data_IF_396117637747
#
_entry.id   IF_396117637747
#
_cell.length_a   1.000
_cell.length_b   1.000
_cell.length_c   1.000
_cell.angle_alpha   90.00
_cell.angle_beta   90.00
_cell.angle_gamma   90.00
#
_symmetry.space_group_name_H-M   'P 1'
#
loop_
_entity.id
_entity.type
_entity.pdbx_description
1 polymer ?
#
# COMPACT_ATOMS: atom_id res chain seq x y z
N UNK A 1 23.13 -35.03 17.52
CA UNK A 1 23.48 -33.92 16.98
C UNK A 1 23.36 -32.79 17.64
N UNK A 2 23.88 -32.10 18.62
CA UNK A 2 23.21 -30.85 19.28
C UNK A 2 23.90 -29.76 18.85
N UNK A 3 23.23 -29.02 17.78
CA UNK A 3 23.97 -27.37 17.37
C UNK A 3 24.07 -26.64 18.54
N UNK A 4 25.04 -25.88 18.41
CA UNK A 4 25.94 -25.47 19.78
C UNK A 4 25.21 -23.95 19.67
N UNK A 5 24.50 -23.14 21.08
CA UNK A 5 23.81 -22.34 21.18
C UNK A 5 24.48 -21.07 20.62
N UNK A 6 25.27 -20.49 19.94
CA UNK A 6 26.11 -19.90 19.20
C UNK A 6 26.43 -20.11 17.95
N UNK A 7 26.34 -21.30 17.26
CA UNK A 7 25.93 -21.69 16.00
C UNK A 7 24.72 -21.39 15.71
N UNK A 8 23.56 -21.50 16.36
CA UNK A 8 21.86 -21.61 16.25
C UNK A 8 21.69 -19.76 16.76
N UNK A 9 22.65 -19.05 17.27
CA UNK A 9 22.42 -17.17 17.21
C UNK A 9 23.38 -17.04 15.97
N UNK A 10 24.61 -17.64 15.19
CA UNK A 10 24.60 -16.57 14.29
C UNK A 10 23.80 -17.24 12.73
N UNK A 11 23.32 -18.34 13.15
CA UNK A 11 22.41 -18.52 11.87
C UNK A 11 20.91 -18.02 12.03
N UNK A 12 20.67 -17.85 12.83
CA UNK A 12 19.68 -16.11 12.86
C UNK A 12 20.01 -15.02 12.68
N UNK A 13 20.83 -14.71 12.90
CA UNK A 13 21.07 -13.44 12.80
C UNK A 13 21.43 -13.11 11.02
N UNK A 14 22.06 -14.19 10.49
CA UNK A 14 22.61 -14.53 8.58
C UNK A 14 21.29 -14.50 8.45
N UNK A 15 19.93 -15.35 8.61
CA UNK A 15 18.77 -14.84 8.05
C UNK A 15 17.98 -13.87 8.20
N UNK A 16 18.04 -12.85 9.01
CA UNK A 16 17.90 -11.34 9.22
C UNK A 16 18.60 -10.58 8.24
N UNK A 17 19.81 -10.62 7.89
CA UNK A 17 20.21 -9.83 6.89
C UNK A 17 19.94 -9.88 5.81
N UNK A 18 19.52 -11.30 5.28
CA UNK A 18 18.68 -11.78 3.65
C UNK A 18 17.58 -11.28 3.79
N UNK A 19 16.66 -10.96 4.60
CA UNK A 19 15.35 -10.20 4.39
C UNK A 19 15.05 -8.94 4.38
N UNK A 20 16.26 -7.75 4.51
CA UNK A 20 15.80 -6.63 4.30
C UNK A 20 16.33 -6.27 2.75
N UNK A 21 15.14 -5.28 2.41
CA UNK A 21 15.65 -4.93 1.11
C UNK A 21 14.99 -3.12 1.22
N UNK A 22 15.34 -2.35 0.13
CA UNK A 22 15.22 -1.05 0.31
C UNK A 22 13.84 -0.80 -0.64
N UNK A 23 13.43 0.06 0.21
CA UNK A 23 12.21 1.14 -0.91
C UNK A 23 12.73 2.08 -1.86
N UNK A 24 12.35 1.84 -3.36
CA UNK A 24 12.48 2.74 -4.17
C UNK A 24 12.57 3.89 -3.78
N UNK A 25 13.17 4.70 -4.16
CA UNK A 25 13.13 6.56 -3.67
C UNK A 25 13.82 7.04 -2.53
N UNK A 26 13.14 6.57 -1.80
CA UNK A 26 13.29 6.72 -0.27
C UNK A 26 14.22 5.97 0.39
N UNK A 27 15.03 4.96 0.16
CA UNK A 27 15.87 3.81 0.75
C UNK A 27 15.57 3.26 1.79
N UNK A 28 13.88 3.17 2.10
CA UNK A 28 13.91 3.03 3.42
C UNK A 28 14.44 1.18 3.39
N UNK A 29 14.51 1.01 4.61
CA UNK A 29 14.80 -0.44 4.63
C UNK A 29 13.49 -1.09 5.18
N UNK A 30 12.95 -2.24 4.36
CA UNK A 30 12.15 -2.88 4.08
C UNK A 30 12.23 -4.51 4.80
N UNK A 31 11.10 -4.92 5.44
CA UNK A 31 11.30 -6.48 6.10
C UNK A 31 10.58 -7.29 4.57
N UNK A 32 11.31 -8.49 4.10
CA UNK A 32 10.87 -8.92 3.04
C UNK A 32 11.06 -10.47 2.63
N UNK A 33 10.25 -11.12 3.48
CA UNK A 33 9.77 -12.47 3.86
C UNK A 33 9.09 -13.56 2.62
N UNK A 34 8.69 -12.49 1.62
CA UNK A 34 7.80 -13.26 0.65
C UNK A 34 8.67 -12.99 -0.60
N UNK A 35 8.99 -14.08 -1.08
CA UNK A 35 9.43 -13.55 -2.42
C UNK A 35 8.96 -12.98 -3.55
N UNK A 36 9.04 -12.17 -4.18
CA UNK A 36 8.50 -11.47 -5.29
C UNK A 36 7.74 -12.38 -6.42
N UNK A 37 8.01 -13.25 -6.99
CA UNK A 37 6.99 -13.95 -7.52
C UNK A 37 6.03 -14.73 -6.78
N UNK A 38 6.31 -15.31 -5.81
CA UNK A 38 5.08 -15.08 -4.92
C UNK A 38 4.37 -13.99 -4.46
N UNK A 39 4.34 -13.04 -4.42
CA UNK A 39 3.71 -11.98 -4.35
C UNK A 39 3.12 -11.11 -5.57
N UNK A 40 3.55 -11.69 -6.68
CA UNK A 40 2.94 -11.10 -7.60
C UNK A 40 1.71 -11.91 -8.23
N UNK A 41 2.14 -13.20 -7.70
CA UNK A 41 1.14 -14.44 -7.86
C UNK A 41 0.08 -14.45 -7.13
N UNK A 42 0.11 -13.84 -5.82
CA UNK A 42 -1.12 -13.48 -4.84
C UNK A 42 -1.97 -12.11 -5.29
N UNK A 43 -1.50 -11.38 -5.64
CA UNK A 43 -1.97 -9.97 -6.30
C UNK A 43 -2.80 -10.49 -8.15
N UNK A 44 -2.48 -11.45 -8.66
CA UNK A 44 -2.62 -11.72 -9.72
C UNK A 44 -4.23 -12.96 -9.36
N UNK A 45 -3.90 -13.48 -8.46
CA UNK A 45 -5.38 -14.53 -7.74
C UNK A 45 -6.48 -13.86 -6.99
N UNK A 46 -6.05 -13.10 -6.42
CA UNK A 46 -6.64 -11.46 -5.39
C UNK A 46 -7.52 -10.99 -6.27
N UNK A 47 -6.29 -10.22 -7.84
CA UNK A 47 -7.71 -9.24 -8.50
C UNK A 47 -8.78 -10.19 -9.51
N UNK A 48 -8.53 -11.11 -9.60
CA UNK A 48 -9.11 -12.10 -10.20
C UNK A 48 -10.38 -12.58 -9.43
N UNK A 49 -10.44 -12.57 -8.04
CA UNK A 49 -11.33 -12.88 -7.43
C UNK A 49 -12.04 -11.97 -6.70
N UNK A 50 -11.94 -10.87 -6.84
CA UNK A 50 -12.31 -9.19 -6.86
C UNK A 50 -13.07 -8.80 -7.80
N UNK A 51 -12.77 -9.37 -9.28
CA UNK A 51 -13.71 -9.24 -10.65
C UNK A 51 -14.53 -10.29 -10.59
N UNK A 52 -14.34 -11.42 -10.10
CA UNK A 52 -15.22 -12.43 -9.98
C UNK A 52 -16.87 -12.03 -9.43
N UNK A 53 -16.25 -11.50 -8.15
CA UNK A 53 -17.53 -10.86 -7.85
C UNK A 53 -18.15 -9.36 -7.61
N UNK A 54 -17.28 -8.40 -8.63
CA UNK A 54 -17.88 -7.10 -8.84
C UNK A 54 -18.46 -7.02 -9.83
N UNK A 55 -19.41 -6.30 -10.18
CA UNK A 55 -19.48 -5.30 -11.16
C UNK A 55 -18.79 -4.43 -11.90
N UNK A 56 -17.54 -5.39 -13.38
CA UNK A 56 -17.12 -4.54 -14.19
C UNK A 56 -17.72 -3.15 -14.61
N UNK A 57 -17.26 -1.89 -14.72
CA UNK A 57 -18.27 -1.38 -15.54
C UNK A 57 -17.86 -1.49 -17.07
N UNK A 58 -19.01 -1.18 -17.68
CA UNK A 58 -19.25 -1.55 -19.49
C UNK A 58 -19.02 -0.08 -20.11
N UNK A 59 -19.10 0.98 -19.03
CA UNK A 59 -19.05 1.99 -19.55
C UNK A 59 -17.50 2.68 -20.50
N UNK A 60 -17.38 2.48 -21.78
CA UNK A 60 -16.46 2.93 -22.61
C UNK A 60 -15.65 4.37 -22.37
N UNK A 61 -16.26 5.25 -21.80
CA UNK A 61 -15.50 6.93 -21.65
C UNK A 61 -14.84 6.31 -20.45
N UNK A 62 -15.51 5.64 -19.26
CA UNK A 62 -14.85 5.61 -17.92
C UNK A 62 -13.27 4.79 -17.76
N UNK A 63 -14.23 3.58 -18.76
CA UNK A 63 -12.85 3.07 -18.71
C UNK A 63 -11.97 3.68 -19.53
N UNK A 64 -11.97 4.01 -20.79
CA UNK A 64 -10.89 5.12 -21.89
C UNK A 64 -10.32 5.80 -20.82
N UNK A 65 -10.95 6.63 -19.97
CA UNK A 65 -9.84 7.42 -19.09
C UNK A 65 -9.17 6.87 -18.00
N UNK A 66 -9.45 5.84 -16.63
CA UNK A 66 -9.20 5.22 -16.27
C UNK A 66 -7.64 4.85 -16.84
N UNK A 67 -8.07 3.75 -17.80
CA UNK A 67 -6.88 3.18 -18.66
C UNK A 67 -5.83 4.14 -18.95
N UNK A 68 -6.24 5.08 -19.46
CA UNK A 68 -5.55 6.43 -20.56
C UNK A 68 -4.15 6.88 -19.13
N UNK A 69 -5.23 7.55 -18.37
CA UNK A 69 -4.23 8.12 -17.12
C UNK A 69 -3.42 7.04 -16.37
N UNK A 70 -3.75 5.57 -15.95
CA UNK A 70 -3.41 4.65 -15.45
C UNK A 70 -2.16 4.05 -16.56
N UNK A 71 -1.92 3.60 -17.54
CA UNK A 71 -0.69 3.71 -18.01
C UNK A 71 -0.18 4.74 -18.26
N UNK A 72 -0.33 5.77 -18.13
CA UNK A 72 0.70 7.04 -18.06
C UNK A 72 1.46 6.71 -17.32
N UNK A 73 0.95 6.63 -15.70
CA UNK A 73 1.28 6.72 -14.11
C UNK A 73 1.88 5.37 -13.88
N UNK A 74 1.76 4.02 -14.78
CA UNK A 74 2.50 2.96 -15.25
C UNK A 74 3.98 3.02 -15.58
N UNK A 75 3.93 3.89 -16.91
CA UNK A 75 5.17 4.32 -17.47
C UNK A 75 6.17 5.01 -16.81
N UNK A 76 5.49 5.70 -15.76
CA UNK A 76 6.55 6.47 -15.11
C UNK A 76 7.21 5.92 -13.71
N UNK A 77 6.79 4.91 -13.63
CA UNK A 77 7.25 3.51 -12.51
C UNK A 77 8.25 3.32 -12.96
N UNK A 78 8.98 3.09 -14.34
CA UNK A 78 9.61 2.22 -14.93
C UNK A 78 9.36 0.51 -14.71
N UNK A 79 8.18 -0.03 -14.34
CA UNK A 79 7.98 -1.52 -13.71
C UNK A 79 7.86 -1.77 -15.07
N UNK A 80 8.48 -2.31 -15.68
CA UNK A 80 8.31 -2.90 -17.33
C UNK A 80 8.01 -4.38 -17.27
N UNK A 81 8.34 -5.19 -15.92
CA UNK A 81 8.08 -6.40 -15.30
C UNK A 81 6.60 -6.74 -14.85
N UNK A 82 5.29 -5.76 -14.65
CA UNK A 82 4.53 -5.66 -14.05
C UNK A 82 3.35 -5.80 -15.25
N UNK A 83 2.50 -6.47 -15.09
CA UNK A 83 1.09 -6.57 -16.41
C UNK A 83 0.36 -6.00 -15.55
N UNK A 84 0.69 -4.45 -16.58
CA UNK A 84 -0.30 -3.59 -15.36
C UNK A 84 -1.73 -3.96 -16.34
N UNK A 85 -2.83 -3.94 -15.67
CA UNK A 85 -4.48 -3.84 -15.90
C UNK A 85 -5.08 -2.81 -14.78
N UNK A 86 -5.97 -2.14 -15.80
CA UNK A 86 -7.09 -1.09 -15.29
C UNK A 86 -8.00 -1.36 -15.43
N UNK A 87 -8.98 -1.47 -14.75
CA UNK A 87 -10.59 -2.08 -14.14
C UNK A 87 -11.25 -0.88 -13.24
N UNK A 88 -12.38 -0.73 -13.78
CA UNK A 88 -13.39 -0.20 -13.04
C UNK A 88 -14.34 -0.79 -12.53
N UNK A 89 -14.81 -0.89 -10.81
CA UNK A 89 -15.83 -1.71 -10.39
C UNK A 89 -17.19 -0.16 -10.21
N UNK A 90 -18.12 -0.78 -11.04
CA UNK A 90 -19.78 -0.30 -10.89
C UNK A 90 -19.86 0.10 -9.52
N UNK A 91 -19.48 0.29 -8.15
CA UNK A 91 -19.82 1.15 -7.02
C UNK A 91 -19.64 2.19 -6.17
N UNK A 92 -20.59 2.77 -5.49
CA UNK A 92 -20.99 3.98 -5.30
C UNK A 92 -19.56 4.42 -4.11
N UNK A 93 -18.97 2.86 -3.47
CA UNK A 93 -17.64 3.37 -2.38
C UNK A 93 -16.59 4.18 -3.13
N UNK A 94 -16.25 5.06 -2.34
CA UNK A 94 -15.26 5.78 -2.92
C UNK A 94 -13.81 5.15 -2.32
N UNK A 95 -13.23 4.27 -3.41
CA UNK A 95 -11.92 3.31 -2.95
C UNK A 95 -11.03 3.16 -4.54
N UNK A 96 -10.08 2.88 -4.23
CA UNK A 96 -9.39 2.10 -5.16
C UNK A 96 -8.15 1.30 -4.78
N UNK A 97 -7.87 0.98 -5.53
CA UNK A 97 -6.47 -0.03 -5.17
C UNK A 97 -5.76 -0.59 -6.46
N UNK A 98 -4.12 -0.82 -6.22
CA UNK A 98 -3.30 -1.67 -7.14
C UNK A 98 -2.53 -3.23 -6.17
N UNK A 99 -3.08 -3.94 -6.94
CA UNK A 99 -2.06 -5.34 -5.81
C UNK A 99 -1.05 -5.46 -6.68
N UNK A 100 -0.31 -6.06 -5.79
CA UNK A 100 1.00 -6.85 -7.00
C UNK A 100 0.88 -7.00 -8.15
N UNK A 101 2.07 -6.62 -8.77
CA UNK A 101 2.22 -7.12 -10.44
C UNK A 101 0.90 -6.10 -11.06
N UNK A 102 0.92 -5.40 -10.64
CA UNK A 102 0.11 -3.60 -11.58
C UNK A 102 -1.14 -4.16 -11.76
N UNK A 103 -2.10 -4.93 -10.76
CA UNK A 103 -3.70 -5.08 -11.45
C UNK A 103 -4.36 -3.90 -10.01
N UNK A 104 -4.65 -3.08 -11.11
CA UNK A 104 -5.40 -1.46 -10.60
C UNK A 104 -7.21 -1.40 -10.41
N UNK A 105 -7.72 -1.34 -9.93
CA UNK A 105 -9.54 -1.31 -9.66
C UNK A 105 -9.62 0.01 -9.67
N UNK A 106 -10.87 0.91 -9.85
CA UNK A 106 -11.14 2.05 -9.49
C UNK A 106 -12.48 2.36 -9.42
N UNK A 107 -13.33 2.25 -8.50
CA UNK A 107 -14.58 1.98 -7.71
C UNK A 107 -15.41 3.56 -8.69
N UNK A 108 -16.03 3.63 -9.24
CA UNK A 108 -17.57 4.19 -10.17
C UNK A 108 -17.33 5.88 -9.27
N UNK A 109 -17.40 5.73 -7.72
CA UNK A 109 -17.27 6.05 -6.81
C UNK A 109 -16.09 7.18 -6.27
N UNK A 110 -15.09 7.11 -6.93
CA UNK A 110 -14.02 7.70 -6.40
C UNK A 110 -13.96 8.58 -8.07
N UNK A 111 -14.37 8.71 -8.97
CA UNK A 111 -14.78 9.59 -9.95
C UNK A 111 -14.83 11.11 -10.34
N UNK A 112 -16.36 10.81 -9.30
CA UNK A 112 -16.86 12.72 -8.59
C UNK A 112 -15.92 13.32 -7.88
N UNK A 113 -14.77 12.36 -6.69
CA UNK A 113 -13.85 12.80 -5.58
C UNK A 113 -12.82 13.77 -6.39
N UNK A 114 -12.37 12.98 -7.24
CA UNK A 114 -11.08 12.72 -8.19
C UNK A 114 -11.59 14.16 -9.11
N UNK A 115 -12.65 14.15 -9.89
CA UNK A 115 -12.73 15.69 -10.95
C UNK A 115 -12.58 15.36 -12.06
N UNK A 116 -11.32 15.16 -12.18
CA UNK A 116 -10.40 15.20 -13.36
C UNK A 116 -9.46 13.90 -13.71
N UNK A 117 -8.23 14.37 -14.73
CA UNK A 117 -7.41 13.53 -14.83
C UNK A 117 -6.13 13.47 -13.94
N UNK A 118 -6.04 14.66 -13.69
CA UNK A 118 -4.61 15.45 -12.74
C UNK A 118 -5.15 14.62 -11.11
N UNK A 119 -6.81 14.69 -11.09
CA UNK A 119 -6.86 13.86 -9.39
C UNK A 119 -6.85 12.36 -9.31
N UNK A 120 -7.48 12.09 -10.60
CA UNK A 120 -7.00 10.32 -10.91
C UNK A 120 -5.82 9.91 -10.99
N UNK A 121 -5.24 10.81 -11.47
CA UNK A 121 -3.60 10.62 -11.68
C UNK A 121 -3.33 10.62 -10.26
N UNK A 122 -3.46 11.29 -9.42
CA UNK A 122 -3.16 11.31 -7.96
C UNK A 122 -3.27 10.32 -7.05
N UNK A 123 -4.80 9.79 -7.40
CA UNK A 123 -5.29 8.12 -6.48
C UNK A 123 -4.58 7.55 -7.34
N UNK A 124 -4.49 6.79 -8.41
CA UNK A 124 -3.59 5.79 -9.23
C UNK A 124 -2.41 6.06 -8.47
N UNK A 125 -1.69 6.84 -9.04
CA UNK A 125 -0.16 7.04 -8.28
C UNK A 125 0.01 6.71 -7.02
N UNK A 126 -0.95 7.16 -6.34
CA UNK A 126 -0.88 6.70 -4.81
C UNK A 126 -0.82 5.30 -4.90
N UNK A 127 -1.67 4.72 -5.13
CA UNK A 127 -2.19 3.40 -5.39
C UNK A 127 -0.82 2.70 -6.14
N UNK A 128 -0.32 2.63 -6.84
CA UNK A 128 0.77 2.23 -8.26
C UNK A 128 1.92 2.30 -7.03
N UNK A 129 2.15 3.76 -6.31
CA UNK A 129 3.01 3.55 -5.45
C UNK A 129 3.39 2.59 -4.31
N UNK A 130 2.42 1.98 -3.42
CA UNK A 130 2.14 1.31 -2.91
C UNK A 130 2.84 -0.38 -3.46
N UNK A 131 2.18 -0.56 -4.50
CA UNK A 131 2.38 -1.93 -5.53
C UNK A 131 3.83 -1.67 -5.89
N UNK A 132 4.70 -0.74 -6.29
CA UNK A 132 6.02 -0.22 -6.56
C UNK A 132 6.54 -0.56 -5.53
N UNK A 133 6.24 0.12 -4.15
CA UNK A 133 7.60 0.17 -3.08
C UNK A 133 7.34 -1.60 -2.20
N UNK A 134 6.11 -2.33 -3.00
CA UNK A 134 5.98 -3.63 -2.25
C UNK A 134 5.81 -3.51 -0.96
N UNK A 135 4.78 -2.61 -0.55
CA UNK A 135 4.05 -2.41 0.98
C UNK A 135 2.86 -3.20 1.38
N UNK A 136 2.13 -4.03 0.51
CA UNK A 136 1.59 -5.24 0.73
C UNK A 136 2.35 -6.70 1.15
N UNK A 137 3.28 -6.60 0.33
CA UNK A 137 4.71 -7.83 0.93
C UNK A 137 5.57 -7.52 2.35
N UNK A 138 5.38 -6.31 1.90
CA UNK A 138 6.12 -6.06 3.95
C UNK A 138 5.35 -5.94 4.73
N UNK A 139 4.13 -5.84 4.76
CA UNK A 139 2.67 -6.20 5.34
C UNK A 139 2.60 -7.36 5.61
N UNK A 140 2.08 -8.30 4.96
CA UNK A 140 2.14 -9.74 5.14
C UNK A 140 3.47 -10.29 5.58
N UNK A 141 4.92 -9.24 5.73
CA UNK A 141 6.18 -10.30 6.44
C UNK A 141 5.81 -9.76 7.81
N UNK A 142 5.62 -8.26 8.41
CA UNK A 142 5.36 -8.20 9.42
C UNK A 142 4.90 -8.90 10.03
N UNK A 143 3.18 -9.44 10.07
CA UNK A 143 2.06 -9.86 10.05
C UNK A 143 2.64 -11.29 10.51
N UNK A 144 3.42 -11.98 9.30
CA UNK A 144 4.29 -13.48 9.62
C UNK A 144 5.09 -13.76 11.17
N UNK A 145 5.60 -12.51 10.97
CA UNK A 145 6.75 -12.63 11.96
C UNK A 145 6.04 -12.10 13.65
N UNK A 146 4.68 -11.03 13.47
CA UNK A 146 3.84 -11.48 14.80
C UNK A 146 3.46 -12.37 14.88
N UNK A 147 2.57 -12.79 14.09
CA UNK A 147 1.60 -14.29 14.17
C UNK A 147 2.88 -15.42 14.65
N UNK A 148 4.15 -15.57 14.28
CA UNK A 148 4.85 -16.54 14.54
C UNK A 148 5.39 -16.18 15.78
N UNK A 149 5.73 -14.78 16.42
CA UNK A 149 5.80 -14.47 18.10
C UNK A 149 4.80 -15.15 18.71
N UNK A 150 3.65 -14.82 18.33
CA UNK A 150 2.49 -15.46 19.22
C UNK A 150 2.54 -16.62 19.55
N UNK A 151 2.32 -17.57 18.39
CA UNK A 151 2.27 -18.65 18.46
C UNK A 151 3.11 -19.36 19.15
N UNK A 152 4.53 -18.81 18.98
CA UNK A 152 5.74 -19.28 19.91
C UNK A 152 5.76 -19.10 21.59
N UNK A 153 4.82 -17.74 21.82
CA UNK A 153 4.49 -17.21 23.09
C UNK A 153 3.55 -18.39 24.01
N UNK A 154 2.67 -18.57 22.90
CA UNK A 154 1.26 -19.86 23.38
C UNK A 154 1.89 -20.97 23.49
N UNK A 155 2.95 -21.50 22.67
CA UNK A 155 3.48 -22.97 23.15
C UNK A 155 4.75 -22.71 23.77
N UNK A 156 5.48 -21.91 24.79
CA UNK A 156 5.82 -21.68 25.44
C UNK A 156 5.16 -21.67 26.82
N UNK A 157 3.93 -21.71 27.09
CA UNK A 157 3.03 -21.02 28.19
C UNK A 157 1.69 -21.99 27.95
N UNK A 158 2.37 -23.05 27.12
CA UNK A 158 1.00 -24.53 27.22
C UNK A 158 0.65 -24.99 28.44
N UNK A 159 1.97 -25.22 29.30
CA UNK A 159 1.48 -25.79 30.50
C UNK A 159 0.82 -24.40 31.53
N UNK A 160 0.69 -23.52 31.35
CA UNK A 160 -0.04 -22.88 32.17
C UNK A 160 -1.47 -22.89 31.83
N UNK A 161 -2.06 -22.05 32.97
CA UNK A 161 -3.83 -21.91 32.97
C UNK A 161 -4.75 -21.38 31.14
N UNK A 162 -5.49 -21.75 30.80
CA UNK A 162 -5.80 -20.88 29.75
C UNK A 162 -6.31 -19.51 29.44
N UNK A 163 -6.84 -18.99 30.95
CA UNK A 163 -6.76 -17.63 31.36
C UNK A 163 -5.75 -16.99 31.37
N UNK A 164 -4.65 -17.30 31.59
CA UNK A 164 -3.11 -16.62 31.38
C UNK A 164 -2.05 -16.52 30.49
N UNK A 165 -2.63 -17.69 29.85
CA UNK A 165 -2.22 -17.47 28.34
C UNK A 165 -2.90 -16.89 27.25
N UNK A 166 -4.13 -16.84 27.21
CA UNK A 166 -5.39 -15.90 26.95
C UNK A 166 -4.99 -14.48 26.73
N UNK A 167 -4.60 -13.90 28.23
CA UNK A 167 -4.39 -12.87 28.68
C UNK A 167 -3.18 -12.16 28.04
N UNK A 168 -2.31 -12.72 28.25
CA UNK A 168 -0.66 -12.64 27.71
C UNK A 168 -0.70 -12.42 25.80
N UNK A 169 -1.18 -13.44 25.36
CA UNK A 169 -1.24 -13.16 24.37
C UNK A 169 -1.75 -12.26 23.72
N UNK A 170 -3.19 -11.50 23.92
CA UNK A 170 -3.90 -10.81 23.92
C UNK A 170 -2.94 -9.23 23.87
N UNK A 171 -2.49 -9.00 24.95
CA UNK A 171 -1.75 -8.02 25.28
C UNK A 171 -0.96 -7.90 24.54
N UNK A 172 -0.08 -8.83 24.28
CA UNK A 172 1.29 -8.85 23.16
C UNK A 172 0.91 -8.47 21.94
N UNK A 173 -0.26 -9.36 21.19
CA UNK A 173 -1.08 -8.90 19.85
C UNK A 173 -1.43 -7.40 19.67
N UNK A 174 -2.17 -6.84 20.60
CA UNK A 174 -2.36 -5.74 20.95
C UNK A 174 -1.32 -4.90 20.78
N UNK A 175 -0.16 -4.90 21.71
CA UNK A 175 0.83 -4.36 22.05
C UNK A 175 2.01 -4.44 20.73
N UNK A 176 1.89 -5.03 19.80
CA UNK A 176 2.64 -5.44 18.52
C UNK A 176 1.13 -4.83 17.41
N UNK A 177 0.26 -4.52 17.13
CA UNK A 177 -0.51 -3.85 16.35
C UNK A 177 -0.21 -2.41 16.73
N UNK A 178 -0.72 -1.63 17.84
CA UNK A 178 -0.09 -0.53 18.27
C UNK A 178 1.61 0.12 17.88
N UNK A 179 2.35 -0.79 18.29
CA UNK A 179 3.67 -0.21 18.62
C UNK A 179 4.70 -0.62 17.30
N UNK A 180 3.77 -1.96 17.09
CA UNK A 180 5.09 -2.15 15.63
C UNK A 180 4.15 -2.01 14.05
N UNK A 181 2.58 -2.44 14.03
CA UNK A 181 2.41 -2.39 12.58
C UNK A 181 1.48 -1.04 12.48
N UNK A 182 1.32 -0.27 13.12
CA UNK A 182 0.51 1.10 12.80
C UNK A 182 1.80 1.90 12.81
N UNK A 183 2.47 2.28 13.28
CA UNK A 183 4.17 2.82 12.85
C UNK A 183 4.39 3.06 11.20
N UNK A 184 4.71 1.51 11.18
CA UNK A 184 4.75 1.27 9.43
C UNK A 184 4.12 1.63 8.97
N UNK A 185 2.43 1.16 9.23
CA UNK A 185 1.44 1.69 7.77
C UNK A 185 1.80 3.35 7.61
N UNK A 186 1.88 4.11 8.43
CA UNK A 186 2.39 5.42 8.14
C UNK A 186 3.46 5.80 7.70
N UNK A 187 4.07 5.43 7.99
CA UNK A 187 5.13 5.66 6.84
C UNK A 187 5.23 4.98 5.41
N UNK A 188 4.21 3.65 5.06
CA UNK A 188 4.36 3.36 3.90
C UNK A 188 3.45 4.71 2.77
N UNK A 189 2.23 5.05 4.20
CA UNK A 189 1.50 6.05 3.45
C UNK A 189 2.29 7.28 3.00
N UNK A 190 2.82 7.87 4.34
CA UNK A 190 4.14 8.55 3.34
C UNK A 190 4.85 8.55 2.13
N UNK A 191 4.92 7.36 2.08
CA UNK A 191 6.51 6.93 1.04
C UNK A 191 5.40 6.82 -0.44
N UNK A 192 3.98 6.25 -0.09
CA UNK A 192 3.51 6.28 -1.52
C UNK A 192 2.69 7.80 -1.66
N UNK A 193 2.77 8.58 -0.81
CA UNK A 193 2.74 10.20 -0.94
C UNK A 193 3.91 10.23 -1.75
N UNK A 194 5.03 10.33 -1.28
CA UNK A 194 6.15 11.22 -2.19
C UNK A 194 6.00 10.75 -3.24
N UNK A 195 6.57 9.35 -3.23
CA UNK A 195 6.79 8.28 -5.05
C UNK A 195 5.79 8.61 -5.79
N UNK A 196 4.53 8.75 -5.48
CA UNK A 196 2.79 9.36 -6.34
C UNK A 196 3.34 10.72 -7.01
N UNK A 197 3.57 11.63 -6.12
CA UNK A 197 4.17 12.90 -6.79
C UNK A 197 5.26 13.02 -7.71
N UNK A 198 6.06 11.83 -7.84
CA UNK A 198 7.17 11.50 -8.68
C UNK A 198 6.96 11.34 -9.69
N UNK A 199 5.74 10.05 -9.34
CA UNK A 199 5.42 9.74 -10.72
C UNK A 199 4.08 10.10 -11.69
N UNK A 200 3.09 10.71 -10.84
CA UNK A 200 2.49 12.19 -11.26
C UNK A 200 2.98 12.97 -11.85
N UNK A 201 4.10 13.65 -11.91
CA UNK A 201 5.18 14.63 -12.66
C UNK A 201 5.74 13.77 -13.68
N UNK A 202 6.09 12.71 -13.64
CA UNK A 202 6.84 12.21 -14.82
C UNK A 202 5.84 11.58 -15.80
N UNK A 203 4.41 11.72 -15.45
CA UNK A 203 3.53 11.03 -16.30
C UNK A 203 2.49 12.22 -17.10
N UNK A 204 3.43 13.45 -16.21
CA UNK A 204 2.64 14.75 -17.18
C UNK A 204 1.81 15.09 -16.62
N UNK A 205 1.35 15.07 -14.98
CA UNK A 205 0.58 15.38 -14.53
C UNK A 205 1.08 16.43 -13.30
N UNK A 206 0.27 17.77 -12.93
CA UNK A 206 0.64 18.82 -12.29
C UNK A 206 1.03 17.83 -10.69
N UNK A 207 1.83 17.97 -9.86
CA UNK A 207 1.61 17.21 -8.52
C UNK A 207 0.58 18.38 -7.49
N UNK A 208 0.30 19.27 -7.53
CA UNK A 208 -0.16 19.80 -6.63
C UNK A 208 -1.87 19.45 -6.49
N UNK A 209 -1.87 18.33 -7.93
CA UNK A 209 -3.31 17.93 -8.14
C UNK A 209 -3.71 16.93 -6.78
N UNK A 210 -2.56 16.14 -6.23
CA UNK A 210 -2.03 15.40 -5.13
C UNK A 210 -2.66 16.03 -4.21
N UNK A 211 -2.37 17.37 -3.55
CA UNK A 211 -2.70 17.79 -2.60
C UNK A 211 -4.28 18.73 -2.85
N UNK A 212 -4.86 18.74 -3.64
CA UNK A 212 -6.16 19.44 -3.66
C UNK A 212 -7.02 17.53 -3.71
N UNK A 213 -7.00 16.87 -4.02
CA UNK A 213 -7.12 15.77 -3.81
C UNK A 213 -7.79 15.18 -2.46
N UNK A 214 -6.30 15.56 -1.64
CA UNK A 214 -6.61 14.83 -0.23
C UNK A 214 -7.23 15.93 0.79
N UNK A 215 -7.14 17.66 0.24
CA UNK A 215 -7.75 18.57 0.70
C UNK A 215 -9.68 17.83 0.83
N UNK A 216 -10.17 17.73 -0.48
CA UNK A 216 -11.39 17.44 -1.10
C UNK A 216 -11.91 16.21 0.26
N UNK A 217 -11.15 15.17 0.27
CA UNK A 217 -11.28 13.96 0.96
C UNK A 217 -11.13 14.28 2.50
N UNK A 218 -10.35 14.68 3.08
CA UNK A 218 -10.42 15.35 4.48
C UNK A 218 -11.70 16.45 4.78
N UNK A 219 -12.28 17.37 3.84
CA UNK A 219 -13.60 17.94 4.19
C UNK A 219 -14.79 17.18 4.00
N UNK A 220 -14.38 16.28 3.49
CA UNK A 220 -15.70 14.96 3.05
C UNK A 220 -15.57 14.05 4.18
N UNK A 221 -14.68 13.72 4.69
CA UNK A 221 -14.70 13.07 6.16
C UNK A 221 -15.49 12.86 7.03
N UNK A 222 -15.98 14.92 7.21
CA UNK A 222 -16.93 14.93 8.15
C UNK A 222 -18.14 14.65 8.17
N UNK A 223 -18.38 13.42 6.84
CA UNK A 223 -20.27 12.98 6.84
C UNK A 223 -19.90 11.64 7.72
N UNK A 224 -21.23 11.56 8.24
CA UNK A 224 -21.39 10.07 9.33
C UNK A 224 -20.79 8.77 8.68
N UNK A 225 -20.27 8.78 7.92
CA UNK A 225 -19.85 7.89 6.84
C UNK A 225 -18.31 8.16 6.49
N UNK A 226 -16.95 8.00 6.95
CA UNK A 226 -15.77 8.15 6.11
C UNK A 226 -15.80 7.55 4.75
N UNK A 227 -14.95 8.06 3.96
CA UNK A 227 -15.08 7.00 2.62
C UNK A 227 -14.23 6.34 3.02
N UNK A 228 -14.46 4.54 2.56
CA UNK A 228 -13.76 3.49 2.64
C UNK A 228 -11.87 3.95 2.28
N UNK A 229 -11.37 4.52 1.40
CA UNK A 229 -10.44 4.89 0.68
C UNK A 229 -9.63 5.44 1.73
N UNK A 230 -10.35 6.77 3.12
CA UNK A 230 -9.85 7.35 4.30
C UNK A 230 -9.47 6.20 5.13
N UNK A 231 -10.23 5.06 5.37
CA UNK A 231 -10.14 4.01 6.10
C UNK A 231 -8.88 3.64 6.29
N UNK A 232 -8.42 2.88 4.81
CA UNK A 232 -7.20 2.40 4.51
C UNK A 232 -6.54 3.26 4.52
N UNK A 233 -6.68 4.30 3.53
CA UNK A 233 -5.70 5.49 4.08
C UNK A 233 -5.88 7.03 4.79
N UNK A 234 -5.33 6.86 6.16
CA UNK A 234 -5.97 8.11 6.78
C UNK A 234 -5.06 9.24 6.05
N UNK A 235 -6.44 10.33 6.37
CA UNK A 235 -5.41 11.90 5.19
C UNK A 235 -5.94 12.61 6.64
N UNK A 236 -4.49 12.55 7.68
CA UNK A 236 -4.01 13.65 9.24
C UNK A 236 -3.67 14.78 8.48
N UNK A 237 -4.15 15.88 8.64
CA UNK A 237 -3.40 17.51 8.33
C UNK A 237 -1.64 17.64 8.29
N UNK A 238 -1.02 16.74 8.63
CA UNK A 238 0.51 16.35 8.67
C UNK A 238 0.95 15.80 7.53
N UNK A 239 0.06 14.90 6.53
CA UNK A 239 0.06 14.43 5.57
C UNK A 239 0.11 15.27 4.18
N UNK A 240 -1.00 15.93 4.40
CA UNK A 240 -0.98 17.15 3.37
C UNK A 240 -0.02 18.31 3.93
N UNK A 241 0.22 18.83 4.57
CA UNK A 241 1.37 19.77 4.55
C UNK A 241 2.79 18.81 4.20
N UNK A 242 3.12 17.06 4.84
CA UNK A 242 4.09 16.93 4.02
C UNK A 242 3.89 16.65 2.17
N UNK A 243 2.78 16.50 1.41
CA UNK A 243 2.58 16.78 0.07
C UNK A 243 3.46 17.80 -0.64
N UNK A 244 2.16 19.05 0.30
CA UNK A 244 2.98 20.51 0.31
C UNK A 244 4.69 20.37 -0.01
N UNK A 245 5.15 19.69 1.24
CA UNK A 245 6.84 19.86 1.00
C UNK A 245 7.51 19.38 -0.05
N UNK A 246 6.69 17.94 -0.91
CA UNK A 246 7.34 17.40 -1.68
C UNK A 246 7.21 17.95 -2.98
N UNK A 247 6.13 18.78 -3.04
CA UNK A 247 5.92 19.62 -4.65
C UNK A 247 6.92 19.75 -5.74
N UNK A 248 7.55 21.04 -4.75
CA UNK A 248 8.74 21.62 -5.53
C UNK A 248 10.09 20.39 -5.65
N UNK A 249 10.25 19.48 -5.21
CA UNK A 249 11.01 18.07 -5.73
C UNK A 249 10.21 17.85 -6.84
N UNK A 250 9.18 17.23 -6.31
CA UNK A 250 8.63 16.04 -7.49
C UNK A 250 8.20 17.21 -9.19
N UNK A 251 7.91 18.48 -8.84
CA UNK A 251 7.98 18.93 -10.09
C UNK A 251 9.13 19.66 -10.72
N UNK A 252 10.86 19.00 -10.23
CA UNK A 252 11.71 18.95 -11.36
C UNK A 252 11.56 18.08 -12.36
N UNK A 253 10.71 16.62 -11.81
CA UNK A 253 10.54 15.70 -13.14
C UNK A 253 9.33 15.96 -14.23
N UNK A 254 8.51 16.93 -13.60
CA UNK A 254 7.55 17.94 -13.94
C UNK A 254 7.68 17.52 -16.00
N UNK A 255 6.72 17.09 -17.40
CA UNK A 255 6.93 17.16 -18.15
C UNK A 255 5.76 17.39 -18.60
N UNK A 256 5.29 18.43 -19.10
CA UNK A 256 3.67 18.42 -19.55
C UNK A 256 3.61 18.37 -20.50
N UNK A 257 2.50 17.51 -20.95
CA UNK A 257 2.00 16.81 -22.15
C UNK A 257 0.77 17.44 -22.53
#
# INVERSE_FOLDING_TARGET
>A
MTVGRRQFLLSLGSCCLAACSTAPVTGRSQLMLVPEGTELQMGIDAFREVLSQAKVSADPAVNAQVSRVGHRIAEATGRTDYQWEFKVIEDKQVNAFCLPGGKVAVYTGMLPVARDDAGLAAVLAHEVAHAVARHGGERLSQELVVQTGLQATQAALASRDPGTVKAVTTLLGAGASVGVLLPWSRSQESEADHLGLIYMAKAGYHPSAARDLWVRMAQSGGAARPFEFLSTHPAPETRIRQIEAWIPEALQHYRPR
#
